data_IF_573166709075
#
_entry.id   IF_573166709075
#
_cell.length_a   1.000
_cell.length_b   1.000
_cell.length_c   1.000
_cell.angle_alpha   90.00
_cell.angle_beta   90.00
_cell.angle_gamma   90.00
#
_symmetry.space_group_name_H-M   'P 1'
#
loop_
_entity.id
_entity.type
_entity.pdbx_description
1 polymer ?
#
# COMPACT_ATOMS: atom_id res chain seq x y z
N UNK A 1 50.72 63.02 12.13
CA UNK A 1 50.45 62.85 10.75
C UNK A 1 48.81 62.49 10.66
N UNK A 2 48.00 62.57 11.40
CA UNK A 2 47.15 64.09 10.89
C UNK A 2 46.74 63.96 9.09
N UNK A 3 45.04 63.40 9.41
CA UNK A 3 44.30 63.95 8.27
C UNK A 3 43.35 62.63 8.49
N UNK A 4 42.15 63.46 9.14
CA UNK A 4 41.04 64.46 8.85
C UNK A 4 40.21 64.38 7.64
N UNK A 5 38.92 64.61 7.46
CA UNK A 5 37.78 64.43 6.61
C UNK A 5 37.23 63.25 6.53
N UNK A 6 35.78 63.31 6.20
CA UNK A 6 34.58 63.96 6.26
C UNK A 6 33.82 63.03 5.99
N UNK A 7 32.37 63.88 6.79
CA UNK A 7 30.92 63.37 6.80
C UNK A 7 30.72 63.63 5.87
N UNK A 8 29.76 62.03 4.92
CA UNK A 8 28.86 62.41 4.32
C UNK A 8 27.46 61.44 4.56
N UNK A 9 26.48 62.09 5.08
CA UNK A 9 25.14 61.50 5.65
C UNK A 9 24.73 61.16 3.88
N UNK A 10 24.65 59.76 4.12
CA UNK A 10 23.23 59.87 2.80
C UNK A 10 22.07 58.58 3.58
N UNK A 11 21.10 59.71 3.65
CA UNK A 11 19.76 59.31 4.12
C UNK A 11 19.40 58.73 2.95
N UNK A 12 19.04 57.43 3.48
CA UNK A 12 18.43 56.23 2.50
C UNK A 12 17.23 56.38 3.45
N UNK A 13 16.48 56.60 2.56
CA UNK A 13 14.94 56.91 2.60
C UNK A 13 14.16 55.22 2.55
N UNK A 14 13.24 54.90 3.28
CA UNK A 14 12.87 54.07 3.67
C UNK A 14 11.30 53.76 3.17
N UNK A 15 11.44 53.29 2.05
CA UNK A 15 10.15 53.24 1.20
C UNK A 15 9.40 51.30 2.24
N UNK A 16 8.50 52.26 2.64
CA UNK A 16 7.80 51.00 3.32
C UNK A 16 6.52 50.38 2.05
N UNK A 17 7.38 49.66 1.78
CA UNK A 17 6.11 48.29 0.42
C UNK A 17 5.12 47.70 1.39
N UNK A 18 3.95 48.64 1.39
CA UNK A 18 3.07 47.53 2.80
C UNK A 18 2.52 46.46 1.79
N UNK A 19 2.86 45.81 1.01
CA UNK A 19 2.67 44.45 0.97
C UNK A 19 1.56 44.03 1.19
N UNK A 20 0.48 43.62 1.04
CA UNK A 20 -0.20 42.23 1.10
C UNK A 20 -0.17 41.32 0.89
N UNK A 21 0.82 40.92 1.44
CA UNK A 21 1.18 39.55 1.50
C UNK A 21 0.07 38.21 1.41
N UNK A 22 -1.33 38.45 1.02
CA UNK A 22 -2.25 37.01 1.03
C UNK A 22 -1.07 35.86 1.32
N UNK A 23 -1.25 35.73 2.43
CA UNK A 23 -0.90 34.09 2.96
C UNK A 23 -1.48 32.75 2.51
N UNK A 24 -1.64 32.40 0.98
CA UNK A 24 -1.89 31.42 0.49
C UNK A 24 -2.19 29.93 1.61
N UNK A 25 -3.03 29.77 1.64
CA UNK A 25 -3.50 28.82 2.81
C UNK A 25 -2.98 27.15 2.36
N UNK A 26 -1.62 27.62 3.28
CA UNK A 26 -0.64 25.64 3.62
C UNK A 26 -2.00 24.90 3.26
N UNK A 27 -1.56 24.33 1.49
CA UNK A 27 -2.11 23.10 1.03
C UNK A 27 -2.19 22.15 2.77
N UNK A 28 -2.89 21.97 2.93
CA UNK A 28 -2.95 20.43 4.77
C UNK A 28 -1.93 19.44 3.75
N UNK A 29 -1.12 18.52 4.51
CA UNK A 29 -0.33 17.58 4.09
C UNK A 29 -1.36 16.85 3.52
N UNK A 30 -1.79 16.38 2.46
CA UNK A 30 -2.40 15.07 2.12
C UNK A 30 -1.96 14.04 2.43
N UNK A 31 -1.77 13.21 3.66
CA UNK A 31 -1.66 12.53 3.96
C UNK A 31 -2.50 10.99 3.39
N UNK A 32 -2.14 10.89 1.98
CA UNK A 32 -2.08 10.10 1.07
C UNK A 32 -2.03 8.59 1.38
N UNK A 33 -3.52 7.75 2.30
CA UNK A 33 -3.29 7.10 2.76
C UNK A 33 -2.47 6.08 1.39
N UNK A 34 -1.54 5.59 1.84
CA UNK A 34 -0.90 4.14 1.21
C UNK A 34 -1.93 2.97 0.65
N UNK A 35 -1.65 2.81 -0.52
CA UNK A 35 -2.56 1.75 -1.13
C UNK A 35 -2.02 0.41 -1.00
N UNK A 36 -0.93 0.50 -0.47
CA UNK A 36 -0.41 -0.99 0.29
C UNK A 36 -0.91 -1.04 1.65
N UNK A 37 -0.70 0.03 2.68
CA UNK A 37 -0.98 -0.52 3.95
C UNK A 37 -2.45 -1.39 4.55
N UNK A 38 -1.77 -2.06 5.22
CA UNK A 38 -3.51 -2.48 5.90
C UNK A 38 -4.64 -1.74 6.13
N UNK A 39 -5.79 -1.88 5.74
CA UNK A 39 -6.76 -0.52 6.53
C UNK A 39 -7.65 -1.33 7.04
N UNK A 40 -7.51 -2.80 7.56
CA UNK A 40 -8.16 -3.04 8.88
C UNK A 40 -7.73 -2.82 9.83
N UNK A 41 -8.40 -2.61 11.00
CA UNK A 41 -7.95 -1.55 11.89
C UNK A 41 -7.14 -2.95 13.13
N UNK A 42 -6.21 -2.75 13.90
CA UNK A 42 -5.33 -3.81 14.35
C UNK A 42 -6.54 -4.01 15.34
N UNK A 43 -6.41 -5.19 15.80
CA UNK A 43 -7.43 -6.00 17.18
C UNK A 43 -6.63 -6.83 17.83
N UNK A 44 -7.29 -7.11 18.58
CA UNK A 44 -6.57 -8.33 19.88
C UNK A 44 -6.33 -10.21 19.26
N UNK A 45 -6.24 -9.99 17.91
CA UNK A 45 -6.04 -11.27 17.23
C UNK A 45 -4.29 -11.09 17.05
N UNK A 46 -4.51 -12.59 16.52
CA UNK A 46 -3.22 -13.06 16.36
C UNK A 46 -2.76 -12.38 14.87
N UNK A 47 -1.39 -12.33 15.13
CA UNK A 47 -0.77 -11.65 14.06
C UNK A 47 -0.98 -12.04 12.40
N UNK A 48 -1.13 -13.45 12.58
CA UNK A 48 -1.47 -14.55 11.22
C UNK A 48 -3.01 -14.06 10.85
N UNK A 49 -3.88 -14.06 11.96
CA UNK A 49 -5.33 -13.45 11.43
C UNK A 49 -5.52 -12.26 10.84
N UNK A 50 -4.62 -11.39 11.63
CA UNK A 50 -4.31 -9.72 11.09
C UNK A 50 -4.11 -9.80 10.08
N UNK A 51 -3.07 -11.13 9.37
CA UNK A 51 -2.11 -10.80 7.48
C UNK A 51 -3.49 -11.41 7.01
N UNK A 52 -4.22 -12.30 7.48
CA UNK A 52 -5.35 -12.92 6.68
C UNK A 52 -6.23 -11.62 6.38
N UNK A 53 -7.00 -10.87 7.55
CA UNK A 53 -7.90 -9.77 7.38
C UNK A 53 -7.27 -8.88 6.47
N UNK A 54 -6.11 -8.76 6.15
CA UNK A 54 -5.59 -7.54 5.77
C UNK A 54 -4.93 -7.56 4.04
N UNK A 55 -4.84 -8.79 4.30
CA UNK A 55 -4.51 -9.49 2.62
C UNK A 55 -6.39 -9.41 2.01
N UNK A 56 -7.40 -10.48 2.84
CA UNK A 56 -8.72 -10.13 2.24
C UNK A 56 -8.72 -9.08 1.94
N UNK A 57 -8.96 -7.99 2.86
CA UNK A 57 -9.14 -6.00 2.70
C UNK A 57 -8.59 -5.98 0.93
N UNK A 58 -7.48 -5.79 0.96
CA UNK A 58 -6.35 -5.92 0.04
C UNK A 58 -6.93 -6.70 -0.95
N UNK A 59 -7.44 -7.41 -1.53
CA UNK A 59 -7.35 -8.25 -2.83
C UNK A 59 -8.87 -7.95 -3.21
N UNK A 60 -9.97 -7.70 -1.99
CA UNK A 60 -11.32 -7.39 -2.47
C UNK A 60 -11.64 -5.84 -2.93
N UNK A 61 -10.47 -4.72 -2.19
CA UNK A 61 -10.26 -3.41 -2.80
C UNK A 61 -9.76 -3.06 -3.68
N UNK A 62 -8.87 -3.71 -4.49
CA UNK A 62 -7.90 -4.03 -5.54
C UNK A 62 -8.97 -4.64 -6.66
N UNK A 63 -10.08 -4.83 -6.44
CA UNK A 63 -11.06 -5.53 -7.45
C UNK A 63 -10.57 -7.14 -8.05
N UNK A 64 -9.77 -8.05 -7.04
CA UNK A 64 -9.73 -9.21 -7.63
C UNK A 64 -11.11 -10.49 -7.19
N UNK A 65 -11.74 -10.09 -6.05
CA UNK A 65 -13.17 -10.83 -6.01
C UNK A 65 -14.72 -10.37 -6.72
N UNK A 66 -15.39 -10.46 -5.91
CA UNK A 66 -16.55 -9.88 -6.81
C UNK A 66 -16.94 -8.18 -6.04
N UNK A 67 -16.52 -8.27 -5.16
CA UNK A 67 -16.52 -6.81 -4.34
C UNK A 67 -16.50 -5.70 -5.28
N UNK A 68 -16.83 -4.55 -4.99
CA UNK A 68 -16.60 -3.29 -5.98
C UNK A 68 -15.22 -2.83 -5.90
N UNK A 69 -14.23 -2.30 -6.70
CA UNK A 69 -13.24 -1.66 -6.03
C UNK A 69 -13.05 -0.76 -5.69
N UNK A 70 -12.26 0.05 -4.95
CA UNK A 70 -11.76 0.82 -4.32
C UNK A 70 -11.11 1.65 -5.50
N UNK A 71 -11.19 2.30 -6.63
CA UNK A 71 -10.40 2.92 -7.32
C UNK A 71 -9.58 4.11 -7.34
N UNK A 72 -9.97 4.80 -5.64
CA UNK A 72 -9.01 5.71 -5.30
C UNK A 72 -7.56 5.16 -4.11
N UNK A 73 -7.54 3.66 -3.94
CA UNK A 73 -6.94 3.38 -3.33
C UNK A 73 -6.44 2.06 -3.84
N UNK A 74 -6.37 1.87 -5.00
CA UNK A 74 -5.87 0.97 -6.26
C UNK A 74 -4.38 0.82 -5.89
N UNK A 75 -3.89 -0.36 -5.82
CA UNK A 75 -2.52 -0.62 -5.91
C UNK A 75 -2.09 -1.02 -7.06
N UNK A 76 -1.09 -0.15 -8.05
CA UNK A 76 -1.01 -0.98 -9.11
C UNK A 76 0.33 -1.86 -9.03
N UNK A 77 0.55 -2.62 -9.86
CA UNK A 77 1.26 -3.94 -9.93
C UNK A 77 2.96 -3.54 -11.05
N UNK A 78 3.62 -4.25 -10.62
CA UNK A 78 4.77 -4.17 -11.74
C UNK A 78 4.38 -4.53 -13.18
N UNK A 79 3.67 -5.20 -13.40
CA UNK A 79 3.78 -5.87 -14.93
C UNK A 79 2.16 -4.98 -15.27
N UNK A 80 1.95 -4.16 -14.51
CA UNK A 80 0.46 -3.73 -15.19
C UNK A 80 0.94 -2.39 -16.21
N UNK A 81 0.41 -3.16 -17.30
CA UNK A 81 0.40 -2.05 -18.51
C UNK A 81 -1.04 -1.42 -18.73
N UNK A 82 -1.76 -0.35 -19.28
CA UNK A 82 -2.47 0.29 -19.43
C UNK A 82 -3.36 1.31 -18.73
N UNK A 83 -4.20 1.56 -19.06
CA UNK A 83 -5.47 2.03 -17.84
C UNK A 83 -5.86 1.72 -16.73
N UNK A 84 -6.78 2.22 -15.61
CA UNK A 84 -6.74 1.28 -14.45
C UNK A 84 -8.07 0.41 -14.67
N UNK A 85 -9.29 0.80 -15.48
CA UNK A 85 -10.35 0.18 -15.72
C UNK A 85 -10.27 -1.05 -16.67
N UNK A 86 -9.14 -1.68 -17.79
CA UNK A 86 -8.86 -2.28 -18.32
C UNK A 86 -8.13 -3.18 -17.41
N UNK A 87 -6.93 -2.62 -16.21
CA UNK A 87 -6.90 -3.46 -15.19
C UNK A 87 -7.55 -4.29 -14.35
N UNK A 88 -8.63 -3.32 -13.56
CA UNK A 88 -9.98 -3.81 -12.73
C UNK A 88 -10.80 -5.18 -13.56
N UNK A 89 -10.97 -5.15 -15.22
CA UNK A 89 -11.84 -6.03 -15.69
C UNK A 89 -10.78 -7.22 -15.73
N UNK A 90 -9.25 -7.28 -16.12
CA UNK A 90 -8.60 -8.74 -15.91
C UNK A 90 -8.77 -9.09 -14.33
N UNK A 91 -8.57 -8.62 -13.14
CA UNK A 91 -8.37 -8.57 -11.87
C UNK A 91 -10.22 -9.63 -11.64
N UNK A 92 -11.18 -8.98 -11.62
CA UNK A 92 -12.74 -8.70 -11.70
C UNK A 92 -12.72 -10.87 -11.22
N UNK A 93 -13.25 -11.43 -10.04
CA UNK A 93 -13.54 -12.42 -9.78
C UNK A 93 -12.97 -13.31 -10.29
N UNK A 94 -10.97 -13.17 -10.72
CA UNK A 94 -10.33 -14.43 -10.85
C UNK A 94 -9.79 -14.66 -9.35
N UNK A 95 -10.05 -14.07 -7.96
CA UNK A 95 -9.88 -15.21 -6.86
C UNK A 95 -10.91 -14.99 -6.27
N UNK A 96 -10.61 -16.41 -5.25
CA UNK A 96 -11.79 -16.06 -4.48
C UNK A 96 -11.67 -15.82 -3.21
N UNK A 97 -12.69 -14.89 -2.25
CA UNK A 97 -12.31 -14.01 -1.55
C UNK A 97 -11.82 -14.35 -0.07
N UNK A 98 -12.28 -15.31 0.15
CA UNK A 98 -11.87 -16.35 1.59
C UNK A 98 -10.25 -16.69 1.08
N UNK A 99 -8.99 -16.80 2.21
CA UNK A 99 -7.85 -17.04 2.01
C UNK A 99 -7.98 -18.49 2.08
N UNK A 100 -7.12 -19.47 1.35
CA UNK A 100 -6.91 -20.58 1.18
C UNK A 100 -6.26 -21.57 2.55
N UNK A 101 -4.93 -20.51 2.95
CA UNK A 101 -3.97 -20.78 3.29
C UNK A 101 -3.03 -19.71 4.17
N UNK A 102 -2.02 -19.42 4.50
CA UNK A 102 -1.31 -18.35 5.26
C UNK A 102 -0.07 -18.93 5.72
N UNK A 103 1.32 -18.27 4.94
CA UNK A 103 2.50 -19.18 5.47
C UNK A 103 3.40 -17.34 6.13
N UNK A 104 4.06 -18.04 7.07
CA UNK A 104 4.59 -17.07 8.49
C UNK A 104 6.16 -18.42 8.96
N UNK A 105 7.42 -17.09 8.35
CA UNK A 105 8.41 -17.69 9.06
C UNK A 105 8.81 -17.05 10.11
N UNK A 106 8.69 -18.29 11.18
CA UNK A 106 9.31 -17.33 12.45
C UNK A 106 10.52 -16.90 12.32
N UNK A 107 11.75 -17.16 11.39
CA UNK A 107 12.80 -16.11 10.73
C UNK A 107 12.29 -14.85 10.63
N UNK A 108 11.02 -14.14 10.76
CA UNK A 108 10.98 -12.80 10.41
C UNK A 108 10.62 -12.55 9.25
N UNK A 109 10.47 -13.32 7.86
CA UNK A 109 10.12 -13.15 7.00
C UNK A 109 8.26 -12.38 6.80
N UNK A 110 8.33 -12.14 5.69
CA UNK A 110 7.13 -11.19 5.31
C UNK A 110 6.07 -12.32 5.24
N UNK A 111 4.65 -11.90 5.79
CA UNK A 111 3.07 -12.44 5.39
C UNK A 111 3.21 -13.25 4.01
N UNK A 112 2.98 -14.47 3.78
CA UNK A 112 2.17 -14.82 2.45
C UNK A 112 1.05 -15.38 2.48
N UNK A 113 0.03 -14.78 2.19
CA UNK A 113 -1.92 -15.34 2.37
C UNK A 113 -2.53 -15.62 0.95
N UNK A 114 -2.61 -16.81 0.77
CA UNK A 114 -3.09 -17.86 -1.02
C UNK A 114 -4.19 -18.00 -0.98
N UNK A 115 -4.25 -17.32 -1.72
CA UNK A 115 -6.10 -17.26 -2.60
C UNK A 115 -6.05 -18.45 -3.94
N UNK A 116 -6.90 -19.11 -4.07
CA UNK A 116 -7.52 -19.63 -5.00
C UNK A 116 -7.75 -18.63 -6.14
N UNK A 117 -7.35 -19.25 -7.18
CA UNK A 117 -7.52 -18.75 -8.34
C UNK A 117 -9.14 -19.78 -8.80
N UNK A 118 -10.42 -18.84 -9.21
CA UNK A 118 -11.32 -19.12 -9.24
C UNK A 118 -11.54 -20.37 -10.34
N UNK A 119 -10.89 -19.95 -11.74
CA UNK A 119 -10.80 -20.66 -12.76
C UNK A 119 -10.36 -22.02 -12.61
N UNK A 120 -9.23 -22.33 -11.44
CA UNK A 120 -8.25 -23.28 -11.73
C UNK A 120 -8.10 -23.70 -9.92
N UNK A 121 -8.43 -25.19 -9.96
CA UNK A 121 -8.26 -25.78 -8.92
C UNK A 121 -6.72 -26.03 -8.26
N UNK A 122 -5.97 -25.81 -9.29
CA UNK A 122 -4.56 -26.30 -9.04
C UNK A 122 -3.51 -24.67 -8.75
N UNK A 123 -4.24 -23.97 -9.14
CA UNK A 123 -3.48 -22.43 -9.13
C UNK A 123 -4.04 -21.53 -7.89
N UNK A 124 -2.91 -20.84 -7.40
CA UNK A 124 -3.31 -19.69 -6.57
C UNK A 124 -2.50 -18.06 -6.69
N UNK A 125 -2.86 -17.39 -6.10
CA UNK A 125 -1.96 -16.33 -6.26
C UNK A 125 -1.62 -15.64 -4.38
N UNK A 126 -1.03 -15.43 -4.01
CA UNK A 126 -0.55 -14.51 -2.78
C UNK A 126 -0.64 -13.73 -2.73
N UNK A 127 -0.29 -12.78 -1.53
CA UNK A 127 0.03 -11.33 -1.05
C UNK A 127 0.94 -11.90 -0.33
N UNK A 128 1.86 -10.57 -0.66
CA UNK A 128 2.88 -10.59 0.46
C UNK A 128 2.78 -9.15 1.24
N UNK A 129 2.90 -9.13 2.57
CA UNK A 129 3.59 -8.11 3.34
C UNK A 129 4.46 -8.66 4.06
N UNK A 130 4.36 -7.17 4.61
CA UNK A 130 5.92 -6.79 6.08
C UNK A 130 4.83 -7.48 7.56
N UNK A 131 6.27 -7.72 8.33
CA UNK A 131 5.32 -8.09 9.63
C UNK A 131 4.37 -6.60 10.38
N UNK A 132 4.62 -5.80 9.53
CA UNK A 132 3.86 -4.59 9.97
C UNK A 132 2.56 -4.39 9.09
N UNK A 133 1.94 -5.44 8.70
CA UNK A 133 1.28 -5.47 7.95
C UNK A 133 1.05 -4.11 6.96
N UNK A 134 2.05 -3.99 6.16
CA UNK A 134 2.62 -3.31 4.88
C UNK A 134 3.00 -3.29 3.76
N UNK A 135 3.27 -2.62 2.21
CA UNK A 135 4.01 -2.91 1.11
C UNK A 135 3.34 -4.23 0.49
N UNK A 136 2.26 -3.98 1.19
CA UNK A 136 1.15 -5.92 0.54
C UNK A 136 1.45 -5.46 -1.42
N UNK A 137 1.72 -6.80 -1.94
CA UNK A 137 1.77 -7.05 -3.40
C UNK A 137 1.30 -8.41 -3.50
N UNK A 138 0.13 -8.12 -4.54
CA UNK A 138 0.04 -9.53 -5.08
C UNK A 138 1.29 -10.13 -6.02
N UNK A 139 1.70 -11.23 -5.77
CA UNK A 139 2.55 -11.95 -6.41
C UNK A 139 2.01 -12.96 -7.39
N UNK A 140 2.70 -12.21 -8.81
CA UNK A 140 2.70 -12.74 -10.08
C UNK A 140 2.91 -14.20 -10.53
N UNK A 141 3.67 -14.70 -9.32
CA UNK A 141 4.15 -16.35 -10.00
C UNK A 141 2.59 -17.15 -9.43
N UNK A 142 2.26 -18.04 -10.07
CA UNK A 142 1.21 -19.50 -9.53
C UNK A 142 2.00 -19.89 -7.93
N UNK A 143 1.29 -19.49 -6.68
CA UNK A 143 0.97 -20.30 -6.00
C UNK A 143 1.22 -21.80 -5.86
N UNK A 144 2.16 -23.14 -5.34
CA UNK A 144 1.37 -24.75 -5.46
C UNK A 144 0.44 -24.50 -4.12
N UNK A 145 -0.43 -24.83 -4.65
CA UNK A 145 -1.46 -25.07 -3.28
C UNK A 145 -1.17 -26.20 -2.86
N UNK A 146 -0.29 -27.07 -3.15
CA UNK A 146 0.13 -28.61 -2.29
C UNK A 146 1.52 -28.12 -0.93
N UNK A 147 1.99 -26.86 -1.20
CA UNK A 147 2.64 -26.05 -0.08
C UNK A 147 1.50 -25.75 0.83
N UNK A 148 0.76 -25.22 0.69
CA UNK A 148 0.37 -24.97 1.98
C UNK A 148 -0.78 -26.65 2.58
N UNK A 149 -1.23 -27.39 1.73
CA UNK A 149 -1.83 -28.87 2.14
C UNK A 149 -0.55 -29.48 2.78
N UNK A 150 0.10 -29.56 2.88
CA UNK A 150 1.37 -30.02 3.00
C UNK A 150 2.51 -29.33 3.95
N UNK A 151 2.02 -28.25 4.64
CA UNK A 151 2.47 -27.40 5.33
C UNK A 151 3.93 -26.86 5.47
N UNK A 152 4.22 -26.96 4.29
CA UNK A 152 5.84 -26.96 3.51
C UNK A 152 6.12 -25.33 3.95
N UNK A 153 7.66 -25.06 4.33
CA UNK A 153 7.45 -23.44 4.42
C UNK A 153 7.03 -22.19 5.80
N UNK A 154 6.76 -23.39 6.28
CA UNK A 154 5.68 -22.30 7.56
C UNK A 154 4.40 -22.36 6.96
N UNK A 155 3.68 -23.05 5.90
CA UNK A 155 2.58 -22.58 5.68
C UNK A 155 1.08 -23.66 6.74
N UNK A 156 0.13 -23.33 6.55
CA UNK A 156 -0.87 -23.46 7.14
C UNK A 156 -1.92 -23.00 6.21
N UNK A 157 -3.07 -24.12 6.08
CA UNK A 157 -4.37 -24.21 5.50
C UNK A 157 -4.98 -23.64 6.42
N UNK A 158 -6.21 -22.21 5.55
CA UNK A 158 -7.07 -21.93 6.51
C UNK A 158 -8.59 -22.68 5.87
N UNK A 159 -9.44 -22.67 7.23
CA UNK A 159 -10.60 -23.78 6.49
C UNK A 159 -11.74 -23.17 6.46
#
# INVERSE_FOLDING_TARGET
>A
MTRLRAQLRMIFGAVLLAGCAGRAPAAAPSSAVDPRACAVPMTEQTPEAQAVACAEEFIARNGYTDAEPDTARLATESIEWGPAEETLKRRRGSLESPAAGVCADSAGYPYTVVFRHRSSQTSARAVTMTVRFDEMRVQHREFILANVAERRFGCRPLD
#
